data_IF_188683268857
#
_entry.id   IF_188683268857
#
_cell.length_a   1.000
_cell.length_b   1.000
_cell.length_c   1.000
_cell.angle_alpha   90.00
_cell.angle_beta   90.00
_cell.angle_gamma   90.00
#
_symmetry.space_group_name_H-M   'P 1'
#
loop_
_entity.id
_entity.type
_entity.pdbx_description
1 polymer ?
#
# COMPACT_ATOMS: atom_id res chain seq x y z
N UNK A 1 13.24 13.78 -6.76
CA UNK A 1 12.37 13.01 -5.69
C UNK A 1 11.65 11.85 -5.87
N UNK A 2 11.27 10.49 -5.54
CA UNK A 2 10.87 9.35 -6.36
C UNK A 2 9.35 9.43 -6.37
N UNK A 3 8.80 9.72 -5.06
CA UNK A 3 7.32 10.11 -4.74
C UNK A 3 7.43 11.19 -4.32
N UNK A 4 6.58 12.40 -4.36
CA UNK A 4 6.26 13.56 -3.65
C UNK A 4 5.04 13.06 -2.65
N UNK A 5 5.74 13.92 -1.38
CA UNK A 5 5.03 13.30 -0.24
C UNK A 5 4.29 14.48 1.07
N UNK A 6 4.50 16.27 0.14
CA UNK A 6 4.43 17.74 0.53
C UNK A 6 2.94 17.15 0.17
N UNK A 7 2.16 17.70 1.10
CA UNK A 7 0.06 17.89 1.06
C UNK A 7 0.21 19.25 0.65
N UNK A 8 -0.48 19.60 -0.38
CA UNK A 8 -0.74 21.06 -0.71
C UNK A 8 -2.51 21.41 0.00
N UNK A 9 -2.80 22.50 -0.08
CA UNK A 9 -4.12 23.05 0.53
C UNK A 9 -5.18 22.60 -0.48
N UNK A 10 -4.73 22.80 -1.70
CA UNK A 10 -5.52 21.88 -3.29
C UNK A 10 -5.64 20.45 -3.48
N UNK A 11 -6.71 19.80 -3.57
CA UNK A 11 -6.67 18.79 -4.08
C UNK A 11 -5.86 18.29 -5.71
N UNK A 12 -6.03 16.86 -5.58
CA UNK A 12 -5.00 16.61 -6.85
C UNK A 12 -6.27 15.81 -8.10
N UNK A 13 -5.58 15.32 -9.08
CA UNK A 13 -6.75 14.69 -10.16
C UNK A 13 -6.57 13.54 -9.70
N UNK A 14 -7.53 12.69 -10.70
CA UNK A 14 -7.53 11.08 -10.13
C UNK A 14 -6.18 10.37 -10.68
N UNK A 15 -5.74 10.80 -11.98
CA UNK A 15 -4.79 10.14 -12.65
C UNK A 15 -3.55 10.53 -11.60
N UNK A 16 -3.03 11.09 -10.74
CA UNK A 16 -2.20 11.84 -9.93
C UNK A 16 -2.03 10.85 -9.32
N UNK A 17 -3.52 10.86 -8.48
CA UNK A 17 -3.66 9.47 -7.33
C UNK A 17 -3.50 8.55 -7.75
N UNK A 18 -3.72 8.02 -9.02
CA UNK A 18 -3.45 6.78 -9.52
C UNK A 18 -1.61 6.27 -9.73
N UNK A 19 -0.96 7.21 -10.07
CA UNK A 19 0.17 7.54 -10.43
C UNK A 19 1.19 7.33 -8.91
N UNK A 20 0.45 8.10 -8.08
CA UNK A 20 1.32 7.89 -7.10
C UNK A 20 0.94 6.65 -6.08
N UNK A 21 -0.32 5.54 -5.99
CA UNK A 21 -0.28 4.52 -5.77
C UNK A 21 0.85 3.26 -6.19
N UNK A 22 0.50 3.78 -7.57
CA UNK A 22 1.67 3.02 -8.53
C UNK A 22 3.06 3.11 -7.99
N UNK A 23 3.32 4.24 -7.75
CA UNK A 23 4.77 4.88 -7.38
C UNK A 23 4.91 4.10 -5.67
N UNK A 24 4.27 4.26 -5.14
CA UNK A 24 4.18 3.79 -3.83
C UNK A 24 4.39 2.50 -3.66
N UNK A 25 3.78 1.71 -4.53
CA UNK A 25 3.74 0.16 -4.50
C UNK A 25 4.92 0.21 -5.18
N UNK A 26 5.45 0.40 -6.02
CA UNK A 26 6.97 0.39 -6.83
C UNK A 26 8.16 0.39 -6.03
N UNK A 27 7.73 1.45 -5.17
CA UNK A 27 9.40 1.26 -4.39
C UNK A 27 9.09 1.24 -2.87
N UNK A 28 8.29 0.51 -2.84
CA UNK A 28 7.69 -0.43 -1.44
C UNK A 28 8.86 -1.63 -1.28
N UNK A 29 9.05 -1.84 -0.15
CA UNK A 29 9.96 -3.53 -0.18
C UNK A 29 8.54 -4.17 0.19
N UNK A 30 8.82 -5.48 -1.14
CA UNK A 30 8.11 -6.66 -0.82
C UNK A 30 8.17 -7.40 -0.13
N UNK A 31 7.56 -7.25 1.40
CA UNK A 31 7.30 -8.01 2.23
C UNK A 31 6.53 -9.59 1.93
N UNK A 32 6.30 -9.56 0.73
CA UNK A 32 5.24 -10.60 0.19
C UNK A 32 6.53 -11.45 -0.85
N UNK A 33 7.84 -10.97 -1.16
CA UNK A 33 8.40 -12.12 -2.16
C UNK A 33 9.60 -12.73 -1.07
N UNK A 34 8.95 -13.78 -1.70
CA UNK A 34 9.62 -15.37 -0.98
C UNK A 34 11.13 -14.96 -0.06
N UNK A 35 11.89 -14.63 -0.61
CA UNK A 35 12.96 -13.91 0.02
C UNK A 35 13.44 -13.16 1.10
N UNK A 36 12.36 -12.26 1.04
CA UNK A 36 11.95 -11.66 2.49
C UNK A 36 12.70 -12.18 4.05
N UNK A 37 13.63 -11.84 4.38
CA UNK A 37 14.24 -12.80 5.20
C UNK A 37 14.63 -11.54 6.54
N UNK A 38 14.38 -10.09 6.29
CA UNK A 38 14.34 -9.18 7.23
C UNK A 38 13.89 -8.86 8.67
N UNK A 39 12.76 -10.12 9.05
CA UNK A 39 11.48 -9.70 9.84
C UNK A 39 11.25 -10.90 10.61
N UNK A 40 10.64 -11.01 11.54
CA UNK A 40 10.26 -12.19 11.91
C UNK A 40 8.55 -12.66 11.28
N UNK A 41 8.25 -11.87 10.13
CA UNK A 41 7.10 -12.05 9.43
C UNK A 41 7.48 -11.60 7.88
N UNK A 42 6.66 -12.31 7.17
CA UNK A 42 6.67 -12.42 5.55
C UNK A 42 5.95 -13.03 5.01
N UNK A 43 5.84 -12.78 3.64
CA UNK A 43 4.59 -13.28 2.55
C UNK A 43 3.17 -12.64 2.62
N UNK A 44 2.22 -13.39 2.03
CA UNK A 44 0.85 -13.29 2.01
C UNK A 44 0.01 -13.99 2.19
N UNK A 45 -0.60 -14.08 3.06
CA UNK A 45 -2.24 -15.32 3.48
C UNK A 45 -3.38 -14.45 2.81
N UNK A 46 -3.87 -15.13 1.29
CA UNK A 46 -4.78 -14.96 1.02
C UNK A 46 -6.26 -14.16 1.10
N UNK A 47 -6.23 -15.48 2.56
CA UNK A 47 -7.65 -14.92 3.32
C UNK A 47 -7.45 -13.92 4.54
N UNK A 48 -5.87 -13.76 4.98
CA UNK A 48 -6.06 -12.34 5.83
C UNK A 48 -5.85 -11.44 4.96
N UNK A 49 -5.55 -11.25 3.57
CA UNK A 49 -6.30 -10.30 2.71
C UNK A 49 -6.89 -9.57 2.65
N UNK A 50 -7.82 -10.57 2.19
CA UNK A 50 -9.53 -10.53 1.64
C UNK A 50 -10.03 -10.08 3.26
N UNK A 51 -10.22 -10.82 4.49
CA UNK A 51 -10.09 -10.13 5.78
C UNK A 51 -9.52 -9.04 6.27
N UNK A 52 -8.71 -8.25 5.58
CA UNK A 52 -8.13 -7.08 5.72
C UNK A 52 -9.06 -6.07 4.89
N UNK A 53 -9.34 -6.32 3.66
CA UNK A 53 -9.99 -5.68 2.52
C UNK A 53 -11.36 -5.12 2.96
N UNK A 54 -12.09 -6.56 3.46
CA UNK A 54 -13.65 -6.68 4.02
C UNK A 54 -13.85 -5.52 5.34
N UNK A 55 -12.71 -5.80 6.61
CA UNK A 55 -12.86 -4.46 7.72
C UNK A 55 -12.40 -3.19 7.22
N UNK A 56 -11.54 -3.11 5.82
CA UNK A 56 -11.31 -1.55 6.29
C UNK A 56 -12.34 -0.79 5.28
N UNK A 57 -13.25 -2.11 4.44
CA UNK A 57 -14.25 -1.65 3.72
C UNK A 57 -15.38 -1.35 4.72
N UNK A 58 -15.63 -2.08 5.66
CA UNK A 58 -16.71 -2.10 6.77
C UNK A 58 -16.35 -0.90 7.33
N UNK A 59 -15.53 -0.63 7.64
CA UNK A 59 -15.03 0.88 8.46
C UNK A 59 -15.68 1.23 10.29
N UNK A 60 -15.59 -0.31 10.79
CA UNK A 60 -16.49 -0.92 11.64
C UNK A 60 -15.82 -0.73 13.74
N UNK A 61 -16.05 0.45 14.33
CA UNK A 61 -15.60 0.64 15.87
C UNK A 61 -16.07 -0.29 16.94
#
# INVERSE_FOLDING_TARGET
KIIDVKLTEDGTTEEKIKETIRNIVRYSVKTSNPHFHNQLYGGIDRYGLAGAMISESLNSS
#
